data_IF_379793600238
#
_entry.id   IF_379793600238
#
_cell.length_a   1.000
_cell.length_b   1.000
_cell.length_c   1.000
_cell.angle_alpha   90.00
_cell.angle_beta   90.00
_cell.angle_gamma   90.00
#
_symmetry.space_group_name_H-M   'P 1'
#
loop_
_entity.id
_entity.type
_entity.pdbx_description
1 polymer ?
#
# COMPACT_ATOMS: atom_id res chain seq x y z
N UNK A 1 -16.20 -9.72 -34.61
CA UNK A 1 -15.41 -9.84 -32.95
C UNK A 1 -14.42 -9.17 -32.65
N UNK A 2 -14.14 -7.94 -33.02
CA UNK A 2 -13.18 -6.72 -32.98
C UNK A 2 -13.32 -5.72 -32.93
N UNK A 3 -14.63 -5.14 -32.19
CA UNK A 3 -15.10 -3.93 -32.06
C UNK A 3 -15.72 -3.77 -30.50
N UNK A 4 -15.49 -4.54 -29.66
CA UNK A 4 -16.54 -3.88 -28.43
C UNK A 4 -15.51 -3.84 -27.10
N UNK A 5 -13.64 -3.60 -27.72
CA UNK A 5 -12.89 -3.06 -26.97
C UNK A 5 -12.44 -1.51 -26.89
N UNK A 6 -13.46 -0.82 -27.64
CA UNK A 6 -12.76 0.58 -27.49
C UNK A 6 -14.20 1.51 -26.83
N UNK A 7 -14.58 1.18 -25.64
CA UNK A 7 -14.79 2.20 -24.77
C UNK A 7 -13.69 2.90 -24.34
N UNK A 8 -13.86 4.65 -24.26
CA UNK A 8 -12.35 5.29 -23.57
C UNK A 8 -11.96 4.87 -22.38
N UNK A 9 -10.86 4.21 -22.31
CA UNK A 9 -10.07 4.11 -20.92
C UNK A 9 -9.41 5.56 -20.46
N UNK A 10 -10.75 6.25 -19.47
CA UNK A 10 -10.22 7.19 -19.06
C UNK A 10 -11.46 7.10 -17.75
N UNK A 11 -10.52 6.60 -16.85
CA UNK A 11 -10.82 6.04 -15.41
C UNK A 11 -9.61 5.51 -14.50
N UNK A 12 -8.55 5.95 -14.37
CA UNK A 12 -7.40 5.03 -13.88
C UNK A 12 -7.39 4.85 -12.49
N UNK A 13 -7.50 5.86 -11.56
CA UNK A 13 -7.52 6.28 -10.09
C UNK A 13 -8.98 5.74 -9.64
N UNK A 14 -9.90 5.79 -10.52
CA UNK A 14 -11.23 5.58 -9.46
C UNK A 14 -11.73 4.43 -9.83
N UNK A 15 -11.51 3.51 -10.83
CA UNK A 15 -11.07 2.13 -11.07
C UNK A 15 -10.22 1.83 -10.10
N UNK A 16 -8.98 1.52 -9.81
CA UNK A 16 -8.00 1.49 -8.89
C UNK A 16 -8.53 1.48 -7.70
N UNK A 17 -9.57 2.84 -7.29
CA UNK A 17 -10.07 2.88 -5.76
C UNK A 17 -11.23 1.67 -6.13
N UNK A 18 -12.17 1.19 -7.10
CA UNK A 18 -13.30 0.70 -7.27
C UNK A 18 -12.78 -0.90 -7.08
N UNK A 19 -11.58 -1.08 -7.04
CA UNK A 19 -10.78 -2.48 -7.81
C UNK A 19 -9.99 -2.82 -5.70
N UNK A 20 -9.73 -2.08 -5.46
CA UNK A 20 -9.25 -1.71 -3.74
C UNK A 20 -10.75 -2.91 -3.10
N UNK A 21 -11.23 -1.98 -3.48
CA UNK A 21 -12.41 -1.86 -2.59
C UNK A 21 -12.98 -3.17 -2.97
N UNK A 22 -13.29 -3.59 -4.01
CA UNK A 22 -13.56 -5.29 -4.57
C UNK A 22 -12.31 -6.33 -3.74
N UNK A 23 -11.11 -5.88 -3.74
CA UNK A 23 -10.21 -6.40 -2.90
C UNK A 23 -10.39 -6.91 -1.63
N UNK A 24 -10.88 -5.84 -0.62
CA UNK A 24 -11.62 -5.80 0.60
C UNK A 24 -12.83 -6.48 0.77
N UNK A 25 -13.96 -6.25 0.24
CA UNK A 25 -15.19 -7.29 0.08
C UNK A 25 -14.72 -8.57 0.06
N UNK A 26 -13.64 -8.76 -1.09
CA UNK A 26 -13.58 -10.81 -0.89
C UNK A 26 -12.59 -10.85 0.10
N UNK A 27 -11.67 -10.15 0.45
CA UNK A 27 -11.09 -10.65 2.22
C UNK A 27 -12.06 -10.63 2.97
N UNK A 28 -13.04 -9.68 3.20
CA UNK A 28 -14.05 -10.02 4.12
C UNK A 28 -14.91 -11.28 3.70
N UNK A 29 -15.30 -11.52 3.11
CA UNK A 29 -15.84 -13.10 2.65
C UNK A 29 -15.26 -14.25 3.27
N UNK A 30 -13.42 -14.41 2.74
CA UNK A 30 -13.14 -15.27 3.52
C UNK A 30 -12.91 -14.66 4.80
N UNK A 31 -12.87 -13.71 5.48
CA UNK A 31 -13.39 -13.77 6.95
C UNK A 31 -13.87 -14.50 7.89
N UNK A 32 -15.23 -14.22 6.75
CA UNK A 32 -17.11 -14.57 7.29
C UNK A 32 -16.50 -16.14 7.12
N UNK A 33 -16.04 -16.45 6.26
CA UNK A 33 -15.72 -17.90 6.33
C UNK A 33 -14.74 -18.78 7.36
N UNK A 34 -14.13 -18.05 8.33
CA UNK A 34 -13.11 -18.34 9.45
C UNK A 34 -11.99 -18.13 8.93
N UNK A 35 -11.84 -17.47 8.22
CA UNK A 35 -10.18 -17.33 7.37
C UNK A 35 -9.20 -16.94 8.66
N UNK A 36 -8.02 -17.11 9.26
CA UNK A 36 -7.27 -16.93 10.40
C UNK A 36 -5.84 -17.22 9.84
N UNK A 37 -4.93 -16.29 10.03
CA UNK A 37 -3.17 -16.58 9.12
C UNK A 37 -2.70 -17.46 11.45
N UNK A 38 -3.66 -17.85 12.08
CA UNK A 38 -2.86 -18.44 13.37
C UNK A 38 -3.33 -17.00 14.70
N UNK A 39 -2.50 -17.59 15.59
CA UNK A 39 -2.79 -17.00 16.47
C UNK A 39 -1.28 -15.72 16.99
N UNK A 40 -1.32 -14.26 17.00
CA UNK A 40 -0.63 -13.95 17.85
C UNK A 40 -0.22 -13.93 18.65
N UNK A 41 1.31 -14.50 19.60
CA UNK A 41 2.24 -14.58 20.71
C UNK A 41 2.92 -13.34 21.07
N UNK A 42 3.04 -13.24 22.34
CA UNK A 42 3.59 -12.15 23.06
C UNK A 42 5.31 -12.29 22.90
N UNK A 43 5.61 -10.88 22.07
CA UNK A 43 7.31 -11.61 22.04
C UNK A 43 8.15 -10.69 22.64
N UNK A 44 9.33 -10.90 23.08
CA UNK A 44 10.57 -10.23 24.23
C UNK A 44 10.30 -8.41 23.83
N UNK A 45 10.76 -7.74 24.53
CA UNK A 45 10.92 -6.65 24.44
C UNK A 45 11.91 -6.21 23.81
N UNK A 46 13.07 -7.72 23.90
CA UNK A 46 14.14 -6.88 22.86
C UNK A 46 14.23 -6.98 21.50
N UNK A 47 12.94 -7.89 20.70
CA UNK A 47 12.01 -8.13 19.14
C UNK A 47 11.68 -6.44 18.84
N UNK A 48 11.41 -5.49 19.80
CA UNK A 48 10.60 -4.33 19.47
C UNK A 48 12.06 -3.55 19.75
N UNK A 49 12.88 -3.38 19.62
CA UNK A 49 13.90 -2.42 19.34
C UNK A 49 14.31 -2.76 17.48
N UNK A 50 14.22 -3.89 17.16
CA UNK A 50 14.74 -4.00 16.10
C UNK A 50 14.35 -2.76 15.37
N UNK A 51 13.24 -2.55 14.96
CA UNK A 51 12.67 -1.30 13.91
C UNK A 51 13.61 -0.14 14.36
N UNK A 52 13.61 -0.13 15.67
CA UNK A 52 14.65 1.72 16.00
C UNK A 52 15.86 1.67 15.30
N UNK A 53 16.42 0.09 15.78
CA UNK A 53 18.06 0.11 14.62
C UNK A 53 18.22 0.15 13.42
N UNK A 54 17.14 -0.34 12.70
CA UNK A 54 16.68 -0.04 11.32
C UNK A 54 16.54 1.52 11.07
N UNK A 55 15.64 1.94 11.52
CA UNK A 55 15.13 3.43 11.32
C UNK A 55 16.70 4.09 11.38
N UNK A 56 17.66 4.03 12.61
CA UNK A 56 18.64 4.65 12.88
C UNK A 56 19.98 4.66 11.77
N UNK A 57 19.88 3.08 11.31
CA UNK A 57 20.64 2.85 10.42
C UNK A 57 20.34 3.66 8.63
N UNK A 58 18.90 3.33 8.99
CA UNK A 58 18.74 3.80 7.49
C UNK A 58 18.75 5.51 7.42
N UNK A 59 18.63 6.40 8.53
CA UNK A 59 18.91 7.84 8.70
C UNK A 59 20.30 8.21 8.54
N UNK A 60 21.21 7.36 9.16
CA UNK A 60 22.53 7.55 9.07
C UNK A 60 22.78 7.21 7.53
N UNK A 61 22.14 6.23 7.20
CA UNK A 61 22.41 6.18 5.22
C UNK A 61 22.03 6.92 4.46
N UNK A 62 20.51 7.38 4.89
CA UNK A 62 20.48 9.15 4.40
C UNK A 62 21.30 10.23 4.48
N UNK A 63 21.65 10.23 5.86
CA UNK A 63 22.47 11.74 6.44
C UNK A 63 24.03 11.60 5.14
N UNK A 64 24.62 10.28 5.55
CA UNK A 64 26.49 9.90 4.70
C UNK A 64 26.23 9.92 3.24
N UNK A 65 24.77 10.05 3.08
CA UNK A 65 24.55 9.82 1.15
C UNK A 65 25.27 8.49 0.96
N UNK A 66 24.95 6.90 1.45
CA UNK A 66 25.88 5.52 1.14
C UNK A 66 25.33 5.49 0.29
N UNK A 67 26.82 5.16 -0.80
CA UNK A 67 26.61 4.17 -1.90
C UNK A 67 27.38 3.10 -1.73
N UNK A 68 26.97 2.11 -2.24
CA UNK A 68 27.99 0.96 -2.69
C UNK A 68 29.06 0.74 -3.34
N UNK A 69 28.73 1.63 -4.43
CA UNK A 69 29.48 1.92 -5.69
C UNK A 69 28.73 2.33 -7.00
N UNK A 70 29.43 2.57 -8.21
CA UNK A 70 28.11 2.42 -9.40
C UNK A 70 27.95 1.34 -9.52
N UNK A 71 26.61 1.36 -10.02
CA UNK A 71 25.67 0.20 -10.44
C UNK A 71 25.65 -0.96 -9.20
N UNK A 72 25.59 -0.92 -7.78
CA UNK A 72 25.00 -1.72 -6.61
C UNK A 72 23.95 -1.41 -6.31
N UNK A 73 23.33 -2.21 -5.44
CA UNK A 73 21.71 -2.59 -5.07
C UNK A 73 21.81 -1.17 -4.01
N UNK A 74 22.49 -0.08 -3.71
CA UNK A 74 22.25 0.50 -2.71
C UNK A 74 22.53 1.83 -3.71
N UNK A 75 21.65 2.56 -4.38
CA UNK A 75 21.90 3.78 -5.20
C UNK A 75 20.28 4.97 -4.88
N UNK A 76 20.56 6.20 -4.97
CA UNK A 76 19.72 7.21 -4.75
C UNK A 76 18.56 7.38 -5.77
N UNK A 77 17.48 6.95 -6.15
CA UNK A 77 16.58 7.34 -6.86
C UNK A 77 16.86 9.10 -7.65
N UNK A 78 16.98 9.44 -8.61
CA UNK A 78 16.78 10.67 -9.09
C UNK A 78 15.39 10.89 -9.76
N UNK A 79 14.41 10.28 -10.01
CA UNK A 79 13.39 10.58 -10.93
C UNK A 79 12.03 9.66 -10.16
N UNK A 80 12.07 8.88 -9.00
CA UNK A 80 11.10 8.17 -8.41
C UNK A 80 10.11 9.35 -7.58
N UNK A 81 9.01 8.80 -7.31
CA UNK A 81 7.90 9.37 -6.34
C UNK A 81 8.96 10.11 -5.07
N UNK A 82 9.76 8.86 -4.68
CA UNK A 82 10.45 8.73 -3.42
C UNK A 82 11.61 10.11 -3.48
N UNK A 83 12.24 10.45 -4.91
CA UNK A 83 13.10 11.24 -4.91
C UNK A 83 12.65 12.88 -4.86
N UNK A 84 11.38 13.00 -4.80
CA UNK A 84 10.77 13.86 -4.67
C UNK A 84 10.44 14.72 -3.42
N UNK A 85 11.23 14.52 -2.47
CA UNK A 85 10.66 14.93 -1.04
C UNK A 85 11.36 16.28 -0.88
N UNK A 86 10.40 17.40 0.73
CA UNK A 86 10.71 18.56 0.64
C UNK A 86 12.32 17.74 1.67
N UNK A 87 12.60 19.65 2.20
CA UNK A 87 13.76 19.51 2.72
C UNK A 87 13.64 17.92 4.15
N UNK A 88 14.94 17.64 4.12
CA UNK A 88 14.64 16.53 5.76
C UNK A 88 13.85 16.22 6.83
N UNK A 89 14.22 17.83 7.27
CA UNK A 89 13.67 17.89 8.87
C UNK A 89 12.08 18.11 8.48
N UNK A 90 11.43 19.04 7.08
CA UNK A 90 10.35 19.27 7.02
C UNK A 90 9.60 17.53 6.94
N UNK A 91 10.11 16.92 6.33
CA UNK A 91 9.31 15.57 5.74
C UNK A 91 9.84 14.48 7.46
N UNK A 92 10.26 14.91 7.86
CA UNK A 92 10.89 13.77 9.53
C UNK A 92 9.80 14.40 10.29
N UNK A 93 9.62 16.20 10.68
CA UNK A 93 8.69 16.41 11.42
C UNK A 93 7.16 16.17 10.83
N UNK A 94 6.90 16.22 9.60
CA UNK A 94 5.57 15.87 9.11
C UNK A 94 5.25 14.39 9.38
N UNK A 95 6.63 13.38 9.23
CA UNK A 95 6.40 12.12 9.38
C UNK A 95 5.92 11.71 10.60
N UNK A 96 6.16 12.39 11.71
CA UNK A 96 6.14 12.25 13.03
C UNK A 96 4.89 12.72 13.59
N UNK A 97 4.57 13.63 12.92
CA UNK A 97 3.29 14.36 13.57
C UNK A 97 1.96 13.33 12.79
N UNK A 98 2.46 13.22 11.32
CA UNK A 98 0.94 11.80 10.77
C UNK A 98 1.34 10.82 11.79
N UNK A 99 2.41 10.11 11.95
CA UNK A 99 2.21 8.91 12.85
C UNK A 99 1.82 9.07 13.82
N UNK A 100 2.23 10.26 15.04
CA UNK A 100 1.32 10.46 16.03
C UNK A 100 -0.30 10.71 15.47
N UNK A 101 -0.69 11.12 14.74
CA UNK A 101 -2.13 11.13 14.59
C UNK A 101 -2.70 10.09 14.09
N UNK A 102 -2.05 9.08 13.23
CA UNK A 102 -2.52 7.62 12.89
C UNK A 102 -2.58 6.70 14.12
N UNK A 103 -1.58 6.47 14.63
CA UNK A 103 -1.22 6.08 15.95
C UNK A 103 -2.79 5.96 16.92
N UNK A 104 -2.80 7.30 17.27
CA UNK A 104 -3.71 8.09 18.27
C UNK A 104 -5.60 7.21 17.53
N UNK A 105 -5.85 7.96 16.34
CA UNK A 105 -6.81 7.91 15.77
C UNK A 105 -6.63 6.05 15.24
N UNK A 106 -5.80 5.61 15.33
CA UNK A 106 -5.87 4.10 14.78
C UNK A 106 -6.19 3.94 13.07
N UNK A 107 -5.64 4.88 12.62
CA UNK A 107 -6.47 5.32 11.13
C UNK A 107 -6.07 3.93 10.39
N UNK A 108 -7.02 3.46 9.54
CA UNK A 108 -6.79 2.30 8.84
C UNK A 108 -7.83 2.59 7.53
N UNK A 109 -7.63 2.49 6.44
CA UNK A 109 -8.09 2.91 4.99
C UNK A 109 -9.26 1.48 4.82
N UNK A 110 -8.79 0.03 5.18
CA UNK A 110 -9.36 -0.53 5.23
C UNK A 110 -10.23 -1.08 6.09
N UNK A 111 -10.09 -0.87 7.37
CA UNK A 111 -10.71 -0.92 8.32
C UNK A 111 -11.94 0.29 8.32
N UNK A 112 -11.84 1.51 7.96
CA UNK A 112 -12.55 1.98 7.66
C UNK A 112 -14.04 1.53 7.17
N UNK A 113 -14.15 0.96 5.12
CA UNK A 113 -14.69 -0.19 4.87
C UNK A 113 -15.23 -1.15 5.29
N UNK A 114 -14.25 -2.10 6.12
CA UNK A 114 -14.80 -2.94 6.98
C UNK A 114 -16.13 -2.82 7.68
N UNK A 115 -15.76 -1.70 8.70
CA UNK A 115 -16.21 -1.38 9.82
C UNK A 115 -17.70 -0.89 9.20
N UNK A 116 -17.58 0.04 8.17
CA UNK A 116 -18.56 0.37 7.89
C UNK A 116 -19.69 -0.59 7.26
N UNK A 117 -19.02 -1.67 6.72
CA UNK A 117 -20.07 -3.01 5.86
C UNK A 117 -20.65 -3.30 7.06
N UNK A 118 -19.59 -4.20 8.15
CA UNK A 118 -19.97 -5.16 9.39
C UNK A 118 -20.64 -4.83 10.25
N UNK A 119 -20.19 -3.42 10.87
CA UNK A 119 -20.45 -2.66 12.12
C UNK A 119 -21.66 -1.17 11.77
N UNK A 120 -21.52 -0.75 10.93
CA UNK A 120 -22.45 0.17 10.23
C UNK A 120 -21.55 1.43 10.89
N UNK A 121 -20.09 1.41 10.96
CA UNK A 121 -19.51 2.78 11.94
C UNK A 121 -18.84 3.27 10.55
N UNK A 122 -18.82 4.99 10.90
CA UNK A 122 -18.61 5.57 9.98
C UNK A 122 -17.48 6.29 10.32
N UNK A 123 -16.84 6.09 11.41
CA UNK A 123 -15.76 7.07 12.40
C UNK A 123 -14.47 7.06 11.40
N UNK A 124 -14.07 5.67 11.05
CA UNK A 124 -12.82 6.13 10.44
C UNK A 124 -13.32 6.14 8.93
N UNK A 125 -14.31 5.95 8.06
CA UNK A 125 -14.93 6.55 6.71
C UNK A 125 -14.68 7.86 7.07
N UNK A 126 -15.30 8.80 7.73
CA UNK A 126 -14.88 9.97 8.51
C UNK A 126 -13.60 10.66 7.92
N UNK A 127 -12.80 9.96 8.32
CA UNK A 127 -11.41 10.02 7.94
C UNK A 127 -10.71 9.89 6.73
N UNK A 128 -11.05 9.29 6.37
CA UNK A 128 -11.00 9.07 4.63
C UNK A 128 -11.51 10.03 3.77
N UNK A 129 -12.76 10.38 4.42
CA UNK A 129 -13.88 11.93 3.55
C UNK A 129 -12.31 13.28 4.25
N UNK A 130 -12.51 13.35 4.87
CA UNK A 130 -11.67 14.41 5.49
C UNK A 130 -9.74 14.63 5.03
N UNK A 131 -9.64 13.44 4.92
CA UNK A 131 -8.45 13.57 3.76
C UNK A 131 -8.09 14.14 2.35
N UNK A 132 -9.56 12.97 1.55
CA UNK A 132 -9.99 13.48 0.83
C UNK A 132 -9.84 14.88 0.07
N UNK A 133 -10.70 15.65 1.54
CA UNK A 133 -11.66 17.13 0.96
C UNK A 133 -9.91 17.83 1.25
N UNK A 134 -9.22 17.47 2.36
CA UNK A 134 -8.26 18.41 2.55
C UNK A 134 -6.94 18.42 1.63
N UNK A 135 -6.86 17.44 1.59
CA UNK A 135 -5.71 17.35 0.33
C UNK A 135 -6.14 17.73 -0.88
N UNK A 136 -7.25 17.53 -1.41
CA UNK A 136 -8.05 18.66 -3.04
C UNK A 136 -7.87 20.03 -2.77
N UNK A 137 -8.24 20.78 -1.18
CA UNK A 137 -8.34 21.63 -0.93
C UNK A 137 -6.72 22.43 -1.18
N UNK A 138 -6.01 21.79 -0.57
CA UNK A 138 -4.15 22.14 0.01
C UNK A 138 -3.49 21.75 -1.78
N UNK A 139 -3.77 20.89 -2.66
CA UNK A 139 -3.64 20.62 -3.74
C UNK A 139 -4.30 22.07 -4.88
N UNK A 140 -5.46 22.31 -4.80
CA UNK A 140 -6.21 23.21 -5.32
C UNK A 140 -4.85 25.31 -4.75
N UNK A 141 -5.15 24.82 -3.72
CA UNK A 141 -4.73 26.29 -3.27
C UNK A 141 -2.61 26.36 -3.60
N UNK A 142 -2.40 25.38 -3.58
CA UNK A 142 -1.13 24.89 -4.53
C UNK A 142 -0.54 25.10 -6.10
N UNK A 143 -1.80 24.97 -6.89
CA UNK A 143 -2.15 24.82 -7.98
C UNK A 143 -1.78 23.63 -8.43
N UNK A 144 -1.36 22.39 -7.56
CA UNK A 144 -1.13 21.32 -8.14
C UNK A 144 -2.37 20.33 -8.35
N UNK A 145 -3.80 20.77 -8.39
CA UNK A 145 -4.74 20.28 -8.76
C UNK A 145 -5.10 20.10 -10.05
N UNK A 146 -4.97 18.61 -10.86
CA UNK A 146 -5.79 18.10 -11.51
C UNK A 146 -6.59 17.06 -11.83
N UNK A 147 -7.89 17.99 -12.79
CA UNK A 147 -8.81 16.79 -12.06
C UNK A 147 -8.99 16.08 -14.13
N UNK A 148 -8.57 15.04 -14.09
CA UNK A 148 -8.69 14.51 -15.36
C UNK A 148 -8.22 13.23 -15.21
N UNK A 149 -8.70 12.30 -16.33
CA UNK A 149 -8.48 10.94 -16.16
C UNK A 149 -7.53 10.40 -16.59
N UNK A 150 -6.83 10.84 -17.61
CA UNK A 150 -5.60 10.27 -17.94
C UNK A 150 -4.24 10.77 -17.28
N UNK A 151 -2.98 10.26 -17.38
CA UNK A 151 -1.55 11.17 -16.80
C UNK A 151 -1.53 11.13 -15.65
N UNK A 152 -3.13 10.64 -14.84
CA UNK A 152 -2.74 10.98 -13.40
C UNK A 152 -1.78 10.48 -12.68
N UNK A 153 -1.03 11.34 -11.96
CA UNK A 153 0.24 10.65 -10.99
C UNK A 153 -0.08 9.07 -10.49
N UNK A 154 0.88 8.34 -10.94
CA UNK A 154 1.30 7.09 -10.43
C UNK A 154 0.00 5.80 -10.76
N UNK A 155 -1.45 6.88 -11.47
CA UNK A 155 -2.53 5.50 -11.73
C UNK A 155 -1.73 5.27 -13.34
N UNK A 156 -2.14 3.90 -13.59
CA UNK A 156 -1.91 3.49 -14.61
C UNK A 156 -3.12 3.40 -15.65
N UNK A 157 -2.75 4.01 -16.96
CA UNK A 157 -4.00 4.40 -17.69
C UNK A 157 -5.10 2.88 -18.20
N UNK A 158 -4.36 2.06 -18.27
CA UNK A 158 -5.02 0.91 -18.28
C UNK A 158 -6.15 0.15 -17.27
N UNK A 159 -6.93 0.24 -17.28
CA UNK A 159 -8.49 -0.15 -16.71
C UNK A 159 -8.28 -1.22 -15.70
N UNK A 160 -8.38 -2.50 -16.72
CA UNK A 160 -8.03 -3.47 -16.60
C UNK A 160 -6.74 -3.85 -15.59
N UNK A 161 -5.77 -3.73 -15.48
CA UNK A 161 -4.63 -4.18 -14.90
C UNK A 161 -4.46 -3.17 -13.15
N UNK A 162 -5.18 -1.59 -13.08
CA UNK A 162 -5.08 -0.86 -12.29
C UNK A 162 -6.36 -1.28 -11.62
N UNK A 163 -7.68 -1.93 -12.34
CA UNK A 163 -8.51 -2.66 -11.01
C UNK A 163 -8.08 -3.90 -10.54
N UNK A 164 -7.20 -5.01 -11.13
CA UNK A 164 -6.97 -6.14 -11.17
C UNK A 164 -5.82 -5.92 -9.82
N UNK A 165 -4.91 -5.58 -9.91
CA UNK A 165 -3.63 -5.09 -9.60
C UNK A 165 -4.52 -4.47 -7.75
N UNK A 166 -4.85 -3.38 -8.18
CA UNK A 166 -5.56 -3.14 -6.60
C UNK A 166 -6.60 -3.92 -5.82
N UNK A 167 -7.33 -5.03 -6.76
CA UNK A 167 -7.94 -5.74 -6.20
C UNK A 167 -7.00 -7.06 -5.72
N UNK A 168 -5.87 -7.21 -5.80
CA UNK A 168 -5.25 -7.64 -5.14
C UNK A 168 -4.07 -7.35 -4.21
N UNK A 169 -4.05 -5.81 -4.11
CA UNK A 169 -3.84 -5.20 -2.98
C UNK A 169 -4.49 -5.50 -1.99
N UNK A 170 -6.69 -4.73 -1.86
CA UNK A 170 -7.27 -5.17 -1.48
C UNK A 170 -7.02 -6.35 -0.91
N UNK A 171 -6.98 -7.31 -1.36
CA UNK A 171 -6.60 -8.81 -0.76
C UNK A 171 -6.19 -8.62 0.27
N UNK A 172 -4.35 -8.25 -0.03
CA UNK A 172 -3.24 -9.04 0.32
C UNK A 172 -3.55 -7.72 2.07
N UNK A 173 -3.63 -6.60 1.81
CA UNK A 173 -4.07 -5.83 2.90
C UNK A 173 -5.20 -6.38 3.90
N UNK A 174 -6.32 -6.98 3.48
CA UNK A 174 -6.97 -7.74 3.70
C UNK A 174 -6.79 -8.48 5.00
N UNK A 175 -6.08 -9.48 4.53
CA UNK A 175 -5.68 -10.37 5.18
C UNK A 175 -4.47 -10.42 6.18
N UNK A 176 -3.60 -9.30 5.98
CA UNK A 176 -2.59 -8.66 6.53
C UNK A 176 -3.09 -7.92 7.68
N UNK A 177 -4.47 -7.46 7.98
CA UNK A 177 -5.26 -7.01 8.87
C UNK A 177 -4.64 -5.26 8.67
N UNK A 178 -4.38 -4.75 7.90
CA UNK A 178 -4.00 -3.35 7.76
C UNK A 178 -3.81 -3.09 6.05
N UNK A 179 -3.87 -2.06 6.36
CA UNK A 179 -3.14 -0.96 4.73
C UNK A 179 -1.42 -1.34 5.74
N UNK A 180 -0.65 -0.48 4.21
CA UNK A 180 0.94 -0.09 4.37
C UNK A 180 1.15 0.77 6.04
N UNK A 181 0.39 1.76 5.84
CA UNK A 181 0.44 3.02 6.38
C UNK A 181 0.17 2.84 7.73
N UNK A 182 -0.54 2.06 8.46
CA UNK A 182 -0.98 0.98 9.42
C UNK A 182 0.24 0.28 9.89
N UNK A 183 0.56 -0.71 9.16
CA UNK A 183 2.13 -1.29 9.38
C UNK A 183 3.07 -0.60 9.83
N UNK A 184 3.22 0.22 9.07
CA UNK A 184 4.12 1.19 9.75
C UNK A 184 4.25 1.65 10.94
N UNK A 185 2.70 2.19 11.48
CA UNK A 185 2.75 2.79 12.96
C UNK A 185 2.52 1.48 13.78
N UNK A 186 2.32 0.21 13.42
CA UNK A 186 2.33 -1.13 13.72
C UNK A 186 3.83 -1.53 14.38
N UNK A 187 4.57 -1.31 13.72
CA UNK A 187 6.17 -1.22 13.30
C UNK A 187 6.58 -0.43 14.87
N UNK A 188 6.11 0.48 14.75
CA UNK A 188 6.57 1.77 15.63
C UNK A 188 5.96 1.20 17.19
N UNK A 189 4.52 0.58 16.88
CA UNK A 189 4.54 -0.25 18.23
C UNK A 189 4.97 -1.66 18.77
N UNK A 190 6.25 -2.05 18.38
CA UNK A 190 6.70 -3.35 17.92
C UNK A 190 6.69 -4.41 17.90
N UNK A 191 5.43 -4.53 16.73
CA UNK A 191 4.52 -5.44 16.35
C UNK A 191 5.52 -6.12 15.11
N UNK A 192 6.22 -7.07 15.20
CA UNK A 192 6.71 -8.14 14.59
C UNK A 192 5.80 -8.70 13.15
N UNK A 193 4.77 -9.06 12.87
CA UNK A 193 4.00 -9.41 12.09
C UNK A 193 4.45 -8.55 10.94
N UNK A 194 3.87 -7.13 11.82
CA UNK A 194 3.85 -5.73 10.86
C UNK A 194 5.68 -5.55 10.23
N UNK A 195 6.61 -5.61 10.88
CA UNK A 195 7.59 -5.82 10.64
C UNK A 195 8.07 -6.82 9.14
N UNK A 196 7.46 -7.52 9.33
CA UNK A 196 7.60 -9.30 8.05
C UNK A 196 7.11 -8.42 7.09
N UNK A 197 5.28 -7.93 7.02
CA UNK A 197 5.08 -7.77 5.94
C UNK A 197 5.69 -6.71 5.28
N UNK A 198 5.81 -5.60 5.89
CA UNK A 198 6.92 -3.87 5.34
C UNK A 198 8.29 -4.72 5.09
N UNK A 199 8.82 -5.92 5.67
CA UNK A 199 10.10 -6.73 4.90
C UNK A 199 9.45 -7.05 3.51
N UNK A 200 8.79 -8.43 3.45
CA UNK A 200 8.56 -8.32 2.22
C UNK A 200 7.30 -7.78 1.21
N UNK A 201 6.84 -6.56 1.51
CA UNK A 201 6.84 -5.45 0.79
C UNK A 201 7.64 -4.91 -0.41
N UNK A 202 9.06 -4.56 0.75
CA UNK A 202 9.99 -4.09 0.47
C UNK A 202 10.85 -4.97 -0.77
N UNK A 203 10.82 -6.31 -0.48
CA UNK A 203 11.66 -7.03 -1.26
C UNK A 203 10.87 -7.87 -2.54
N UNK A 204 9.15 -7.66 -2.49
CA UNK A 204 8.78 -7.56 -3.42
C UNK A 204 8.65 -6.46 -4.20
N UNK A 205 8.59 -5.23 -3.84
CA UNK A 205 8.68 -3.95 -4.34
C UNK A 205 10.14 -3.96 -5.11
N UNK A 206 11.18 -4.23 -4.60
CA UNK A 206 12.56 -4.39 -5.56
C UNK A 206 12.72 -6.08 -6.51
N UNK A 207 11.87 -7.16 -6.23
CA UNK A 207 11.54 -8.08 -7.51
C UNK A 207 10.98 -7.95 -8.51
N UNK A 208 9.66 -6.98 -8.22
CA UNK A 208 8.81 -6.65 -9.11
C UNK A 208 9.52 -4.74 -10.35
N UNK A 209 10.09 -4.26 -9.53
CA UNK A 209 10.77 -3.92 -10.37
C UNK A 209 12.30 -4.21 -11.25
N UNK A 210 13.14 -5.07 -10.55
CA UNK A 210 13.66 -5.61 -11.35
C UNK A 210 13.42 -6.84 -12.34
N UNK A 211 12.55 -7.62 -12.09
CA UNK A 211 11.85 -8.45 -13.03
C UNK A 211 10.98 -8.11 -14.04
N UNK A 212 10.84 -6.37 -13.98
CA UNK A 212 10.01 -6.07 -14.61
C UNK A 212 8.66 -6.48 -14.73
N UNK A 213 8.24 -6.31 -13.29
CA UNK A 213 6.71 -7.16 -13.12
C UNK A 213 5.87 -5.71 -12.99
N UNK A 214 6.67 -4.66 -12.63
CA UNK A 214 5.56 -3.29 -12.24
C UNK A 214 5.48 -2.68 -13.53
N UNK A 215 4.42 -2.08 -13.19
CA UNK A 215 4.03 -1.19 -14.68
C UNK A 215 4.69 0.08 -14.62
N UNK A 216 4.36 1.26 -15.43
CA UNK A 216 5.01 2.40 -15.44
C UNK A 216 4.03 3.37 -16.32
N UNK A 217 4.28 4.52 -15.75
CA UNK A 217 3.25 5.79 -16.20
C UNK A 217 3.20 5.33 -18.12
N UNK A 218 4.51 4.98 -18.69
CA UNK A 218 4.43 4.13 -19.99
C UNK A 218 3.42 3.04 -20.31
N UNK A 219 2.95 2.82 -19.59
CA UNK A 219 2.22 1.19 -19.80
C UNK A 219 2.64 -0.17 -18.63
N UNK A 220 1.89 -0.92 -19.08
CA UNK A 220 2.14 -2.05 -18.40
C UNK A 220 3.47 -2.38 -18.93
N UNK A 221 3.51 -3.69 -18.73
CA UNK A 221 4.98 -4.46 -18.64
C UNK A 221 4.46 -5.65 -19.43
N UNK A 222 5.14 -6.85 -20.25
CA UNK A 222 4.82 -7.92 -20.99
C UNK A 222 4.51 -8.71 -19.51
N UNK A 223 5.63 -8.91 -18.22
CA UNK A 223 5.23 -9.84 -17.33
C UNK A 223 4.17 -9.18 -16.75
N UNK A 224 3.53 -7.98 -16.29
CA UNK A 224 2.57 -7.37 -15.37
C UNK A 224 1.72 -8.25 -15.26
N UNK A 225 0.98 -8.97 -16.17
CA UNK A 225 -0.32 -9.91 -16.39
C UNK A 225 -0.05 -11.18 -15.69
N UNK A 226 1.00 -11.56 -15.88
CA UNK A 226 1.63 -12.95 -14.91
C UNK A 226 2.09 -12.99 -13.25
N UNK A 227 2.37 -11.51 -13.04
CA UNK A 227 2.71 -11.38 -11.58
C UNK A 227 1.20 -11.21 -10.81
N UNK A 228 0.51 -10.35 -11.20
CA UNK A 228 -1.05 -10.18 -10.75
C UNK A 228 -1.54 -11.16 -11.07
N UNK A 229 -1.32 -12.22 -12.05
CA UNK A 229 -2.46 -13.13 -11.83
C UNK A 229 -2.39 -14.34 -10.70
N UNK A 230 -0.82 -14.11 -10.63
CA UNK A 230 -0.32 -15.21 -10.02
C UNK A 230 -0.56 -15.18 -8.75
N UNK A 231 -0.27 -13.27 -8.00
CA UNK A 231 -0.76 -13.21 -6.86
C UNK A 231 -1.99 -13.66 -6.46
N UNK A 232 -2.66 -13.00 -7.49
CA UNK A 232 -4.89 -13.28 -6.99
C UNK A 232 -4.84 -15.17 -6.87
N UNK A 233 -4.13 -15.69 -7.76
CA UNK A 233 -4.05 -17.13 -7.61
C UNK A 233 -3.06 -17.60 -6.26
N UNK A 234 -2.55 -16.85 -5.58
CA UNK A 234 -1.46 -16.90 -4.45
C UNK A 234 -2.91 -16.46 -3.17
N UNK A 235 -3.11 -15.64 -3.27
CA UNK A 235 -3.96 -15.18 -2.51
C UNK A 235 -5.50 -15.66 -2.29
N UNK A 236 -6.07 -16.67 -3.39
CA UNK A 236 -7.09 -16.63 -2.91
C UNK A 236 -7.01 -18.57 -2.91
N UNK A 237 -5.79 -19.36 -3.11
CA UNK A 237 -5.21 -20.16 -2.65
C UNK A 237 -5.18 -20.38 -1.05
N UNK A 238 -4.35 -19.38 -0.37
CA UNK A 238 -4.21 -18.71 1.35
C UNK A 238 -5.46 -18.66 1.71
N UNK A 239 -6.46 -18.13 1.00
CA UNK A 239 -8.17 -17.46 2.08
C UNK A 239 -8.84 -18.52 1.44
N UNK A 240 -8.54 -19.58 0.70
CA UNK A 240 -9.47 -20.96 0.97
C UNK A 240 -8.83 -22.14 1.96
N UNK A 241 -7.50 -22.15 1.75
CA UNK A 241 -6.99 -22.96 2.83
C UNK A 241 -6.76 -22.72 4.12
N UNK A 242 -6.18 -21.67 4.74
CA UNK A 242 -6.16 -20.93 5.49
C UNK A 242 -7.58 -21.10 6.29
N UNK A 243 -8.04 -22.05 7.10
CA UNK A 243 -8.98 -21.80 7.61
C UNK A 243 -9.01 -21.72 9.57
N UNK A 244 -9.17 -21.18 10.23
CA UNK A 244 -9.23 -21.45 12.00
C UNK A 244 -10.14 -22.54 12.00
N UNK A 245 -9.23 -23.45 12.85
CA UNK A 245 -9.53 -24.97 13.00
C UNK A 245 -10.01 -24.53 14.37
N UNK A 246 -10.92 -23.72 14.93
CA UNK A 246 -11.37 -23.25 16.19
C UNK A 246 -12.34 -23.10 16.30
#
# INVERSE_FOLDING_TARGET
>A
MKNILTWPVVAGAALGIVGLLAGVFAGIFFFKRGFSLGKSGEQSTASSIVPIFIVIALFIALITQFRFGENLPIFFSEKAPAAQHANLWLSLGAGVLVGIVMQRSRFCSIGAFRNFILSKDSYLLNGIVALVVCTSITNLMLGQFKLGFEQQPIAHNDVVWNFLSMTLCGLCFSFAGGCPGKQLVHLGEGNNDAALFLVGMLLGAAAAHNFSLAASGTGISTFTPYGVGLGLLFCLYIGFTNKSTH
#
